data_IF_039310846280
#
_entry.id   IF_039310846280
#
_cell.length_a   1.000
_cell.length_b   1.000
_cell.length_c   1.000
_cell.angle_alpha   90.00
_cell.angle_beta   90.00
_cell.angle_gamma   90.00
#
_symmetry.space_group_name_H-M   'P 1'
#
loop_
_entity.id
_entity.type
_entity.pdbx_description
1 polymer ?
#
# COMPACT_ATOMS: atom_id res chain seq x y z
N UNK A 1 -28.11 -28.10 -31.72
CA UNK A 1 -27.42 -27.33 -30.45
C UNK A 1 -27.01 -26.50 -30.34
N UNK A 2 -26.52 -25.12 -30.23
CA UNK A 2 -26.41 -24.13 -30.61
C UNK A 2 -25.68 -23.09 -29.01
N UNK A 3 -24.16 -23.67 -29.41
CA UNK A 3 -23.19 -23.02 -28.44
C UNK A 3 -23.26 -21.57 -28.37
N UNK A 4 -23.92 -20.73 -27.29
CA UNK A 4 -23.79 -19.73 -27.29
C UNK A 4 -22.13 -19.52 -26.27
N UNK A 5 -21.30 -18.36 -27.16
CA UNK A 5 -20.46 -18.36 -26.45
C UNK A 5 -20.47 -16.97 -25.72
N UNK A 6 -20.07 -16.96 -24.33
CA UNK A 6 -20.18 -15.53 -23.26
C UNK A 6 -18.76 -15.22 -23.21
N UNK A 7 -18.16 -14.02 -24.05
CA UNK A 7 -17.26 -13.51 -23.87
C UNK A 7 -17.63 -12.45 -22.49
N UNK A 8 -16.75 -12.95 -21.72
CA UNK A 8 -16.61 -12.09 -20.33
C UNK A 8 -15.73 -11.05 -20.46
N UNK A 9 -16.01 -9.72 -20.56
CA UNK A 9 -14.52 -8.58 -21.11
C UNK A 9 -14.43 -8.42 -19.35
N UNK A 10 -13.25 -9.00 -18.97
CA UNK A 10 -12.43 -8.31 -17.55
C UNK A 10 -11.73 -6.71 -18.13
N UNK A 11 -12.61 -6.27 -17.18
CA UNK A 11 -12.48 -3.78 -17.20
C UNK A 11 -11.54 -4.28 -16.51
N UNK A 12 -10.73 -4.29 -16.25
CA UNK A 12 -8.93 -3.83 -16.18
C UNK A 12 -9.14 -1.95 -15.65
N UNK A 13 -9.99 -1.61 -14.45
CA UNK A 13 -9.92 -0.43 -13.78
C UNK A 13 -9.01 -0.48 -13.08
N UNK A 14 -7.83 0.35 -14.03
CA UNK A 14 -6.33 0.78 -13.72
C UNK A 14 -7.03 1.93 -12.96
N UNK A 15 -7.19 2.72 -11.45
CA UNK A 15 -6.97 3.62 -10.94
C UNK A 15 -6.01 4.52 -11.10
N UNK A 16 -5.50 5.46 -11.97
CA UNK A 16 -4.49 6.34 -12.45
C UNK A 16 -5.17 7.22 -11.86
N UNK A 17 -4.21 7.78 -10.42
CA UNK A 17 -4.64 8.68 -9.68
C UNK A 17 -3.16 9.75 -10.21
N UNK A 18 -3.82 10.29 -10.98
CA UNK A 18 -3.40 11.66 -11.72
C UNK A 18 -3.63 12.86 -10.33
N UNK A 19 -2.51 13.15 -9.83
CA UNK A 19 -2.68 14.13 -9.01
C UNK A 19 -1.96 15.59 -9.95
N UNK A 20 -3.01 16.42 -10.67
CA UNK A 20 -2.18 17.28 -11.35
C UNK A 20 -2.43 18.51 -10.31
N UNK A 21 -1.45 18.70 -9.69
CA UNK A 21 -1.06 20.42 -8.81
C UNK A 21 -0.65 21.29 -10.20
N UNK A 22 -1.51 22.14 -10.24
CA UNK A 22 -1.84 23.01 -11.35
C UNK A 22 -0.77 24.31 -10.22
N UNK A 23 0.32 24.52 -10.20
CA UNK A 23 1.01 26.18 -10.03
C UNK A 23 0.72 27.17 -10.79
N UNK A 24 -0.21 28.31 -10.28
CA UNK A 24 -0.37 29.12 -11.11
C UNK A 24 1.00 30.26 -10.77
N UNK A 25 1.74 30.69 -10.98
CA UNK A 25 3.06 31.57 -11.27
C UNK A 25 2.14 32.73 -11.56
N UNK A 26 2.08 33.51 -10.22
CA UNK A 26 2.09 35.62 -10.93
C UNK A 26 3.56 36.04 -10.81
N UNK A 27 3.63 36.11 -12.41
CA UNK A 27 4.39 37.39 -12.29
C UNK A 27 4.14 38.77 -12.22
N UNK A 28 4.62 39.01 -11.40
CA UNK A 28 4.68 40.49 -11.07
C UNK A 28 5.53 41.62 -11.74
N UNK A 29 5.62 41.80 -12.89
CA UNK A 29 6.98 42.95 -13.57
C UNK A 29 6.78 44.43 -12.31
N UNK A 30 7.78 44.43 -11.82
CA UNK A 30 8.14 45.68 -11.60
C UNK A 30 9.60 46.55 -12.11
N UNK A 31 9.77 47.68 -12.76
CA UNK A 31 11.03 48.20 -13.61
C UNK A 31 11.00 48.85 -12.26
N UNK A 32 12.85 49.36 -12.21
CA UNK A 32 12.83 50.62 -11.37
C UNK A 32 15.13 50.46 -10.83
N UNK A 33 15.91 50.77 -11.57
CA UNK A 33 16.96 51.76 -11.73
C UNK A 33 18.38 51.09 -10.46
N UNK A 34 19.17 50.91 -11.04
CA UNK A 34 20.37 51.22 -10.49
C UNK A 34 20.45 52.17 -9.43
N UNK A 35 21.31 51.59 -8.75
CA UNK A 35 22.87 52.09 -8.03
C UNK A 35 23.33 50.59 -7.20
N UNK A 36 24.96 51.09 -7.83
CA UNK A 36 26.04 49.84 -7.50
C UNK A 36 26.18 49.88 -5.69
N UNK A 37 26.14 49.11 -4.97
CA UNK A 37 27.46 48.99 -3.91
C UNK A 37 27.76 47.44 -3.60
N UNK A 38 28.50 47.21 -3.46
CA UNK A 38 29.36 46.06 -2.83
C UNK A 38 28.90 44.89 -1.97
N UNK A 39 28.85 43.80 -2.35
CA UNK A 39 29.20 42.53 -1.30
C UNK A 39 28.70 41.97 0.15
N UNK A 40 27.31 41.69 -0.13
CA UNK A 40 27.17 40.91 0.74
C UNK A 40 27.13 39.35 0.24
N UNK A 41 28.06 38.81 0.48
CA UNK A 41 27.89 37.13 -0.20
C UNK A 41 26.82 36.52 1.02
N UNK A 42 25.73 36.69 0.77
CA UNK A 42 24.59 36.17 1.21
C UNK A 42 25.15 34.12 0.94
N UNK A 43 25.78 33.89 1.89
CA UNK A 43 25.84 32.30 2.05
C UNK A 43 23.97 31.74 2.22
N UNK A 44 23.32 31.96 0.89
CA UNK A 44 22.08 30.82 0.82
C UNK A 44 22.68 29.61 1.63
N UNK A 45 22.41 29.20 2.75
CA UNK A 45 22.52 28.02 3.65
C UNK A 45 21.51 27.27 3.03
N UNK A 46 21.91 26.15 1.77
CA UNK A 46 21.08 25.13 1.23
C UNK A 46 20.43 24.87 2.46
N UNK A 47 19.40 25.01 2.35
CA UNK A 47 18.23 24.39 3.27
C UNK A 47 18.17 22.53 2.77
N UNK A 48 19.31 22.03 3.33
CA UNK A 48 19.61 20.03 3.37
C UNK A 48 17.95 19.51 3.43
N UNK A 49 17.20 19.66 2.15
CA UNK A 49 16.37 18.64 1.93
C UNK A 49 16.06 17.45 2.75
N UNK A 50 15.20 16.93 3.84
CA UNK A 50 15.45 15.86 4.89
C UNK A 50 14.35 15.02 3.58
N UNK A 51 15.14 13.74 3.80
CA UNK A 51 14.80 12.57 2.85
C UNK A 51 14.93 11.01 3.65
N UNK A 52 13.96 10.34 3.03
CA UNK A 52 13.90 9.01 3.66
C UNK A 52 13.97 7.83 2.52
N UNK A 53 14.26 6.50 2.74
CA UNK A 53 14.37 5.58 2.02
C UNK A 53 13.54 4.47 1.80
N UNK A 54 12.51 3.84 1.13
CA UNK A 54 12.24 3.03 1.42
C UNK A 54 11.89 1.89 0.27
N UNK A 55 11.89 0.61 0.83
CA UNK A 55 11.81 -0.44 -0.07
C UNK A 55 10.33 -1.09 -0.33
N UNK A 56 10.12 -0.76 -1.77
CA UNK A 56 8.56 -1.58 -2.39
C UNK A 56 9.06 -2.66 -2.30
N UNK A 57 8.28 -3.86 -2.33
CA UNK A 57 8.31 -5.17 -2.29
C UNK A 57 7.72 -5.15 -3.56
N UNK A 58 8.69 -6.95 -4.25
CA UNK A 58 8.42 -6.79 -5.85
C UNK A 58 6.95 -7.21 -6.03
N UNK A 59 5.98 -7.83 -4.48
CA UNK A 59 4.22 -7.97 -5.23
C UNK A 59 3.65 -6.76 -5.81
N UNK A 60 4.70 -4.98 -5.47
CA UNK A 60 3.80 -3.77 -5.99
C UNK A 60 3.89 -4.15 -7.82
N UNK A 61 4.90 -4.59 -8.27
CA UNK A 61 5.13 -5.17 -9.79
C UNK A 61 5.18 -5.91 -10.31
N UNK A 62 4.29 -6.70 -9.70
CA UNK A 62 3.94 -8.41 -10.41
C UNK A 62 3.36 -7.76 -11.72
N UNK A 63 3.85 -8.81 -12.73
CA UNK A 63 3.54 -8.22 -14.95
C UNK A 63 3.98 -6.60 -14.91
N UNK A 64 5.22 -6.47 -14.13
CA UNK A 64 5.40 -4.98 -15.17
C UNK A 64 6.87 -5.77 -15.01
N UNK A 65 7.88 -5.00 -16.44
CA UNK A 65 9.02 -5.33 -17.18
C UNK A 65 9.78 -3.97 -15.95
N UNK A 66 11.31 -4.89 -15.59
CA UNK A 66 11.42 -3.58 -14.73
C UNK A 66 12.19 -2.53 -15.01
N UNK A 67 12.19 -2.44 -16.32
CA UNK A 67 12.75 -0.62 -17.02
C UNK A 67 11.51 0.00 -16.94
N UNK A 68 10.42 -0.65 -17.25
CA UNK A 68 9.14 0.42 -17.17
C UNK A 68 8.61 0.75 -15.84
N UNK A 69 8.98 -0.09 -14.89
CA UNK A 69 9.01 0.24 -13.02
C UNK A 69 10.05 1.42 -12.44
N UNK A 70 11.28 0.86 -13.34
CA UNK A 70 12.20 1.94 -12.94
C UNK A 70 11.68 3.42 -13.70
N UNK A 71 11.51 3.60 -14.52
CA UNK A 71 10.71 4.62 -15.38
C UNK A 71 9.81 5.46 -15.02
N UNK A 72 8.54 4.20 -14.21
CA UNK A 72 7.51 4.76 -13.36
C UNK A 72 7.71 5.67 -12.48
N UNK A 73 8.69 5.14 -11.44
CA UNK A 73 8.72 5.66 -10.34
C UNK A 73 9.78 6.75 -10.53
N UNK A 74 10.60 7.00 -11.53
CA UNK A 74 11.68 8.12 -11.26
C UNK A 74 10.70 9.02 -11.82
N UNK A 75 9.27 9.08 -12.99
CA UNK A 75 8.59 9.90 -13.32
C UNK A 75 7.61 10.60 -11.97
N UNK A 76 7.65 9.48 -11.15
CA UNK A 76 6.32 9.79 -9.35
C UNK A 76 7.58 10.60 -8.98
N UNK A 77 8.82 11.24 -9.16
CA UNK A 77 9.90 11.87 -8.33
C UNK A 77 10.34 11.53 -7.41
N UNK A 78 10.14 10.33 -7.55
CA UNK A 78 11.40 9.03 -6.82
C UNK A 78 12.63 9.27 -7.36
N UNK A 79 14.07 10.27 -6.03
CA UNK A 79 14.81 9.55 -6.32
C UNK A 79 16.28 7.93 -5.81
N UNK A 80 17.23 8.05 -6.79
CA UNK A 80 18.19 7.11 -5.78
C UNK A 80 17.30 5.63 -6.42
N UNK A 81 16.76 5.66 -7.29
CA UNK A 81 16.20 4.37 -7.73
C UNK A 81 16.54 3.10 -8.22
N UNK A 82 16.51 2.18 -7.03
CA UNK A 82 17.11 0.50 -7.01
C UNK A 82 16.87 -0.24 -7.36
N UNK A 83 17.13 -1.23 -8.26
CA UNK A 83 16.43 -2.70 -8.37
C UNK A 83 16.84 -3.88 -7.67
N UNK A 84 16.37 -4.38 -6.81
CA UNK A 84 17.01 -4.94 -6.18
C UNK A 84 16.52 -6.37 -6.44
N UNK A 85 17.82 -7.72 -6.57
CA UNK A 85 17.63 -8.73 -6.72
C UNK A 85 16.67 -9.60 -6.72
N UNK A 86 15.86 -9.48 -5.34
CA UNK A 86 14.17 -10.65 -5.39
C UNK A 86 13.15 -9.46 -5.78
N UNK A 87 13.20 -8.58 -6.98
CA UNK A 87 12.32 -7.85 -7.22
C UNK A 87 11.99 -6.78 -6.75
N UNK A 88 12.30 -6.18 -5.84
CA UNK A 88 11.49 -5.32 -4.74
C UNK A 88 12.72 -4.13 -5.45
N UNK A 89 12.41 -2.60 -5.49
CA UNK A 89 12.71 -2.02 -5.57
C UNK A 89 13.12 -0.40 -4.73
N UNK A 90 14.18 -0.29 -3.91
CA UNK A 90 14.42 0.96 -3.15
C UNK A 90 14.54 2.10 -4.05
N UNK A 91 14.06 3.13 -3.46
CA UNK A 91 13.39 4.37 -3.73
C UNK A 91 13.47 5.71 -2.83
N UNK A 92 14.62 6.62 -3.19
CA UNK A 92 14.71 8.33 -1.76
C UNK A 92 13.50 8.92 -2.17
N UNK A 93 13.09 9.46 -1.25
CA UNK A 93 12.11 10.31 -1.50
C UNK A 93 12.19 11.78 -0.30
N UNK A 94 11.85 13.06 -0.65
CA UNK A 94 11.68 13.82 0.86
C UNK A 94 10.53 13.17 1.89
N UNK A 95 10.78 13.67 2.80
CA UNK A 95 9.72 13.46 4.58
C UNK A 95 8.67 13.71 3.73
N UNK A 96 8.34 15.27 3.50
CA UNK A 96 7.02 15.27 2.71
C UNK A 96 5.81 14.56 1.61
N UNK A 97 6.75 13.99 1.01
CA UNK A 97 6.48 12.61 -0.34
C UNK A 97 6.37 11.50 0.89
N UNK A 98 7.43 11.22 1.61
CA UNK A 98 6.91 10.14 2.54
C UNK A 98 5.61 10.21 3.72
N UNK A 99 5.54 11.35 3.90
CA UNK A 99 4.41 11.37 4.93
C UNK A 99 2.98 11.37 4.04
N UNK A 100 2.78 11.93 2.96
CA UNK A 100 1.92 11.78 1.91
C UNK A 100 1.82 10.17 1.34
N UNK A 101 3.01 9.55 1.26
CA UNK A 101 2.66 8.14 0.74
C UNK A 101 1.86 7.30 1.89
N UNK A 102 2.56 7.45 3.08
CA UNK A 102 2.00 6.64 4.43
C UNK A 102 0.70 7.27 4.67
N UNK A 103 0.38 8.63 4.38
CA UNK A 103 -1.16 8.60 5.02
C UNK A 103 -2.08 7.97 3.76
N UNK A 104 -1.69 8.09 2.37
CA UNK A 104 -2.61 7.51 1.54
C UNK A 104 -2.48 5.85 1.35
N UNK A 105 -1.66 5.10 2.02
CA UNK A 105 -1.62 3.81 2.10
C UNK A 105 -2.88 3.62 3.63
N UNK A 106 -2.33 4.45 4.12
CA UNK A 106 -3.26 3.97 5.56
C UNK A 106 -4.87 4.39 5.19
N UNK A 107 -5.48 4.97 4.20
CA UNK A 107 -6.41 5.60 3.65
C UNK A 107 -7.07 4.18 3.25
N UNK A 108 -5.76 3.87 2.35
CA UNK A 108 -6.72 2.80 1.31
C UNK A 108 -6.33 1.54 2.10
N UNK A 109 -6.13 1.07 3.13
CA UNK A 109 -6.24 -0.10 4.13
C UNK A 109 -7.39 0.36 4.68
N UNK A 110 -7.75 1.71 5.31
CA UNK A 110 -9.16 1.42 6.29
C UNK A 110 -10.12 1.21 5.07
N UNK A 111 -10.15 2.04 3.85
CA UNK A 111 -10.95 1.31 2.94
C UNK A 111 -11.48 -0.01 2.38
N UNK A 112 -10.24 -0.57 2.13
CA UNK A 112 -10.57 -2.06 1.95
C UNK A 112 -11.00 -2.92 3.18
N UNK A 113 -10.52 -2.56 4.28
CA UNK A 113 -11.09 -3.11 5.70
C UNK A 113 -12.56 -2.89 6.05
N UNK A 114 -12.78 -1.53 5.80
CA UNK A 114 -14.14 -1.01 6.46
C UNK A 114 -15.06 -1.54 4.95
N UNK A 115 -14.87 -2.24 3.81
CA UNK A 115 -15.28 -2.76 2.71
C UNK A 115 -15.42 -3.94 2.82
N UNK A 116 -14.65 -4.72 3.56
CA UNK A 116 -15.00 -6.31 3.83
C UNK A 116 -16.89 -6.51 4.66
N UNK A 117 -17.06 -6.08 5.52
CA UNK A 117 -18.40 -6.27 6.33
C UNK A 117 -19.43 -6.20 5.29
N UNK A 118 -19.28 -5.29 4.08
CA UNK A 118 -20.33 -4.91 3.17
C UNK A 118 -20.46 -5.75 1.82
N UNK A 119 -19.02 -6.52 1.60
CA UNK A 119 -18.72 -7.33 0.68
C UNK A 119 -19.88 -8.34 0.60
N UNK A 120 -20.38 -8.25 -1.45
CA UNK A 120 -21.04 -9.86 -1.58
C UNK A 120 -20.04 -11.09 -2.01
N UNK A 121 -18.85 -10.58 -1.97
CA UNK A 121 -17.91 -11.89 -1.59
C UNK A 121 -17.75 -12.55 -0.20
N UNK A 122 -18.31 -11.95 0.72
CA UNK A 122 -17.87 -12.38 2.15
C UNK A 122 -18.98 -12.25 2.92
N UNK A 123 -20.31 -12.52 2.54
CA UNK A 123 -21.72 -12.06 3.53
C UNK A 123 -21.69 -13.00 4.81
N UNK A 124 -20.85 -13.50 5.39
CA UNK A 124 -20.90 -14.03 6.50
C UNK A 124 -20.14 -13.19 7.36
N UNK A 125 -19.30 -12.15 6.97
CA UNK A 125 -18.93 -11.39 8.15
C UNK A 125 -19.40 -10.21 8.22
N UNK A 126 -19.49 -9.85 9.17
CA UNK A 126 -21.00 -8.51 10.09
C UNK A 126 -19.95 -7.36 10.25
N UNK A 127 -18.84 -7.78 10.78
CA UNK A 127 -17.92 -6.44 11.48
C UNK A 127 -16.67 -7.08 11.68
N UNK A 128 -15.61 -5.59 11.29
CA UNK A 128 -14.01 -5.74 11.33
C UNK A 128 -13.88 -4.63 12.18
N UNK A 129 -13.09 -5.26 13.51
CA UNK A 129 -11.90 -4.39 14.11
C UNK A 129 -11.05 -3.97 13.99
N UNK A 130 -9.99 -2.64 14.43
CA UNK A 130 -8.58 -2.72 14.10
C UNK A 130 -7.98 -1.80 14.77
N UNK A 131 -6.49 -1.85 15.09
CA UNK A 131 -5.86 -0.44 16.00
C UNK A 131 -5.70 0.11 14.68
N UNK A 132 -4.82 1.27 15.12
CA UNK A 132 -4.35 2.03 14.28
C UNK A 132 -3.26 1.98 13.59
N UNK A 133 -2.52 0.84 13.64
CA UNK A 133 -1.33 -0.07 12.85
C UNK A 133 -1.44 -1.42 12.01
N UNK A 134 -2.59 -1.32 12.23
CA UNK A 134 -3.49 -2.74 11.96
C UNK A 134 -2.43 -4.07 12.31
N UNK A 135 -2.07 -3.87 13.92
CA UNK A 135 -1.28 -5.09 14.20
C UNK A 135 -2.24 -6.24 15.06
N UNK A 136 -3.81 -5.64 14.97
CA UNK A 136 -4.66 -6.51 15.51
C UNK A 136 -5.96 -6.09 15.21
N UNK A 137 -6.27 -7.37 14.14
CA UNK A 137 -7.45 -6.95 13.52
C UNK A 137 -8.11 -8.20 13.43
N UNK A 138 -9.63 -8.15 14.10
CA UNK A 138 -10.54 -9.32 14.56
C UNK A 138 -12.32 -8.91 13.70
N UNK A 139 -12.41 -9.81 12.88
CA UNK A 139 -13.56 -10.33 12.03
C UNK A 139 -14.37 -11.25 12.85
N UNK A 140 -15.63 -10.18 12.45
CA UNK A 140 -17.32 -11.21 13.38
C UNK A 140 -17.59 -11.47 12.22
N UNK A 141 -17.99 -13.19 12.46
CA UNK A 141 -19.02 -13.69 11.30
C UNK A 141 -20.12 -13.75 12.09
N UNK A 142 -20.85 -13.95 11.17
CA UNK A 142 -22.57 -14.69 11.88
C UNK A 142 -22.45 -16.42 11.98
N UNK A 143 -21.14 -16.64 11.08
CA UNK A 143 -21.13 -18.40 10.95
C UNK A 143 -20.60 -18.97 11.99
N UNK A 144 -21.18 -20.09 13.03
CA UNK A 144 -20.20 -20.52 13.93
C UNK A 144 -19.25 -22.04 13.22
N UNK A 145 -19.15 -21.72 11.60
CA UNK A 145 -17.53 -22.26 11.28
C UNK A 145 -17.52 -21.60 9.93
N UNK A 146 -16.02 -21.40 10.27
CA UNK A 146 -15.59 -20.87 8.53
C UNK A 146 -15.39 -21.76 7.39
N UNK A 147 -16.11 -20.84 6.63
CA UNK A 147 -16.44 -21.26 5.05
C UNK A 147 -14.97 -21.56 4.05
N UNK A 148 -14.93 -22.09 3.20
CA UNK A 148 -14.05 -21.91 2.38
C UNK A 148 -13.33 -20.65 1.62
N UNK A 149 -14.64 -20.06 1.87
CA UNK A 149 -14.19 -18.31 1.05
C UNK A 149 -13.84 -17.17 2.32
N UNK A 150 -14.31 -17.53 3.03
CA UNK A 150 -13.85 -16.82 4.61
C UNK A 150 -12.75 -16.95 5.20
N UNK A 151 -12.20 -17.96 5.18
CA UNK A 151 -10.40 -18.76 4.93
C UNK A 151 -9.66 -17.88 4.43
N UNK A 152 -9.49 -17.48 3.21
CA UNK A 152 -9.49 -16.61 2.43
C UNK A 152 -9.01 -14.99 2.78
N UNK A 153 -9.81 -14.40 3.92
CA UNK A 153 -10.14 -13.19 4.21
C UNK A 153 -9.10 -12.85 5.22
N UNK A 154 -8.48 -13.78 6.20
CA UNK A 154 -7.14 -13.21 7.08
C UNK A 154 -6.30 -13.13 6.33
N UNK A 155 -6.06 -14.22 5.11
CA UNK A 155 -4.52 -13.81 4.30
C UNK A 155 -4.49 -12.58 3.40
N UNK A 156 -5.58 -11.99 2.95
CA UNK A 156 -5.76 -10.75 2.10
C UNK A 156 -5.48 -9.53 3.25
N UNK A 157 -6.11 -9.90 4.36
CA UNK A 157 -6.26 -8.67 5.54
C UNK A 157 -4.85 -8.27 5.79
N UNK A 158 -4.31 -9.90 6.43
CA UNK A 158 -2.69 -9.62 6.69
C UNK A 158 -1.60 -9.21 6.09
N UNK A 159 -1.98 -9.51 4.68
CA UNK A 159 -0.95 -8.99 3.39
C UNK A 159 -1.25 -7.92 3.71
N UNK A 160 -2.36 -6.81 3.45
CA UNK A 160 -2.61 -5.22 2.98
C UNK A 160 -1.58 -4.53 4.42
N UNK A 161 -2.19 -5.30 5.60
CA UNK A 161 -1.33 -5.08 6.53
C UNK A 161 -0.10 -4.24 6.92
N UNK A 162 0.73 -6.15 6.53
CA UNK A 162 1.77 -6.13 6.38
C UNK A 162 3.07 -5.34 5.41
N UNK A 163 2.08 -4.77 4.19
CA UNK A 163 2.94 -3.86 3.24
C UNK A 163 2.25 -2.25 4.64
N UNK A 164 1.50 -1.93 4.33
CA UNK A 164 0.75 -0.98 5.12
C UNK A 164 2.51 -0.71 6.20
N UNK A 165 2.50 -1.64 6.91
CA UNK A 165 3.57 -1.58 8.60
C UNK A 165 5.03 -1.25 7.83
N UNK A 166 5.19 -2.27 6.73
CA UNK A 166 6.56 -2.27 5.73
C UNK A 166 7.14 -1.09 5.50
N UNK A 167 6.29 0.10 5.42
CA UNK A 167 5.96 1.49 4.23
C UNK A 167 5.97 2.40 5.52
N UNK A 168 5.31 2.25 6.57
CA UNK A 168 5.36 2.72 7.29
C UNK A 168 6.43 3.01 8.24
N UNK A 169 7.33 1.48 8.06
CA UNK A 169 8.52 1.71 8.99
C UNK A 169 8.31 0.78 9.92
N UNK A 170 7.41 0.36 10.44
CA UNK A 170 6.66 -0.27 11.66
C UNK A 170 7.00 -2.02 11.76
N UNK A 171 6.58 -2.72 12.69
CA UNK A 171 7.06 -3.94 13.42
C UNK A 171 5.99 -4.45 12.69
N UNK A 172 6.33 -5.20 10.74
CA UNK A 172 5.72 -6.21 10.38
C UNK A 172 5.12 -7.34 11.11
N UNK A 173 4.05 -6.95 11.38
CA UNK A 173 3.18 -8.37 12.53
C UNK A 173 1.52 -7.76 12.04
N UNK A 174 0.92 -8.46 11.77
CA UNK A 174 -0.19 -8.66 11.97
C UNK A 174 -1.10 -9.84 12.60
N UNK A 175 -1.82 -9.61 13.62
CA UNK A 175 -2.75 -10.96 13.91
C UNK A 175 -4.01 -10.90 13.35
N UNK A 176 -4.61 -11.41 12.78
CA UNK A 176 -6.13 -11.74 12.15
C UNK A 176 -6.92 -12.88 13.14
N UNK A 177 -7.86 -12.72 14.07
CA UNK A 177 -8.92 -13.31 14.66
C UNK A 177 -9.99 -13.31 13.69
N UNK A 178 -10.96 -14.30 13.43
CA UNK A 178 -12.19 -14.74 13.08
C UNK A 178 -12.94 -15.09 14.47
N UNK A 179 -13.92 -14.40 14.54
CA UNK A 179 -14.76 -14.44 15.85
C UNK A 179 -16.48 -14.76 15.31
N UNK A 180 -16.98 -15.49 15.95
CA UNK A 180 -18.44 -15.66 16.18
C UNK A 180 -19.22 -15.02 16.40
N UNK A 181 -20.23 -14.44 16.47
CA UNK A 181 -21.22 -13.27 17.36
C UNK A 181 -21.28 -13.54 18.10
N UNK A 182 -20.92 -14.74 19.13
CA UNK A 182 -20.74 -14.30 20.52
C UNK A 182 -19.57 -13.60 21.16
N UNK A 183 -18.46 -13.66 19.95
CA UNK A 183 -17.18 -13.44 20.50
C UNK A 183 -16.66 -14.38 20.70
N UNK A 184 -16.77 -15.82 20.77
CA UNK A 184 -16.27 -16.98 20.74
C UNK A 184 -14.67 -17.28 19.58
N UNK A 185 -13.42 -17.35 20.10
CA UNK A 185 -12.46 -17.08 18.78
C UNK A 185 -12.72 -18.68 18.21
N UNK A 186 -13.11 -18.26 16.36
CA UNK A 186 -12.78 -19.28 15.36
C UNK A 186 -11.67 -19.94 14.96
N UNK A 187 -11.02 -18.66 14.97
CA UNK A 187 -9.36 -19.19 13.84
C UNK A 187 -8.53 -17.87 14.37
N UNK A 188 -7.00 -18.16 14.69
CA UNK A 188 -6.31 -16.95 14.91
C UNK A 188 -4.83 -17.44 13.69
N UNK A 189 -4.59 -16.37 13.07
CA UNK A 189 -3.49 -16.39 12.09
C UNK A 189 -2.59 -14.86 12.60
N UNK A 190 -1.28 -15.33 12.25
CA UNK A 190 -0.05 -14.52 12.37
C UNK A 190 0.53 -14.02 11.08
N UNK A 191 0.53 -12.90 10.90
CA UNK A 191 0.87 -12.47 9.36
C UNK A 191 2.58 -11.63 9.72
N UNK A 192 3.84 -11.55 8.98
CA UNK A 192 3.80 -12.68 7.93
C UNK A 192 3.85 -13.91 8.30
N UNK A 193 3.94 -14.80 9.45
CA UNK A 193 4.47 -16.39 9.64
C UNK A 193 3.65 -16.86 9.25
N UNK A 194 2.16 -16.91 9.04
CA UNK A 194 1.05 -17.59 7.80
C UNK A 194 1.44 -18.16 7.18
N UNK A 195 2.08 -17.07 6.07
CA UNK A 195 2.44 -17.06 5.05
C UNK A 195 3.78 -18.34 4.68
N UNK A 196 4.66 -18.90 5.59
CA UNK A 196 5.67 -19.52 5.60
C UNK A 196 5.62 -20.16 6.04
N UNK A 197 4.59 -20.75 6.41
CA UNK A 197 3.74 -21.99 7.17
C UNK A 197 3.05 -22.58 5.58
N UNK A 198 1.92 -21.78 5.36
CA UNK A 198 1.51 -22.21 3.70
C UNK A 198 2.50 -22.42 2.55
N UNK A 199 3.92 -22.16 2.81
CA UNK A 199 4.73 -22.34 1.13
C UNK A 199 5.40 -23.79 2.00
N UNK A 200 5.76 -23.68 3.42
CA UNK A 200 6.34 -25.35 3.83
C UNK A 200 5.45 -26.49 3.79
N UNK A 201 4.25 -26.33 3.89
CA UNK A 201 3.16 -27.56 3.83
C UNK A 201 3.14 -27.98 2.17
N UNK A 202 3.17 -26.85 1.61
CA UNK A 202 2.92 -27.07 -0.06
C UNK A 202 4.05 -27.68 -0.71
N UNK A 203 5.17 -27.22 -0.20
CA UNK A 203 6.49 -28.25 -0.47
C UNK A 203 6.20 -30.10 0.29
N UNK A 204 5.95 -30.22 1.18
CA UNK A 204 6.15 -31.31 1.43
C UNK A 204 4.71 -32.02 1.00
N UNK A 205 4.16 -31.49 0.51
CA UNK A 205 2.62 -32.61 0.05
C UNK A 205 2.80 -33.12 -1.80
N UNK A 206 4.73 -32.69 -1.89
CA UNK A 206 4.59 -33.12 -3.48
C UNK A 206 5.93 -33.98 -3.52
#
# INVERSE_FOLDING_TARGET
MKMKTIRGGIVATAAACALCVTMVGCATENSGNVTSEQDEYSSVEQATIATRTVTFSALFFQDQAPEDVQASLQEQGYSDVVANEDGSYTVTMTVDKYNVLVDSMHSSVVEQLDGIPNSEDWPTITAITYDEQFSNVTLTTSSSEIGLQEAFVPLQVGLVSCMYQQIAGQPVKCVVNIVDGSGAELSSSVYPDALDEAQRDSVTAN
#
